data_IF_693786943302
#
_entry.id   IF_693786943302
#
_cell.length_a   1.000
_cell.length_b   1.000
_cell.length_c   1.000
_cell.angle_alpha   90.00
_cell.angle_beta   90.00
_cell.angle_gamma   90.00
#
_symmetry.space_group_name_H-M   'P 1'
#
loop_
_entity.id
_entity.type
_entity.pdbx_description
1 polymer ?
#
# COMPACT_ATOMS: atom_id res chain seq x y z
N UNK A 1 6.12 8.04 -12.41
CA UNK A 1 4.97 8.27 -12.13
C UNK A 1 3.85 7.40 -11.12
N UNK A 2 2.99 7.53 -10.34
CA UNK A 2 2.61 6.83 -9.68
C UNK A 2 0.91 7.25 -9.37
N UNK A 3 0.56 6.62 -8.33
CA UNK A 3 -0.66 6.49 -7.83
C UNK A 3 -0.75 6.58 -6.35
N UNK A 4 -0.94 8.21 -6.04
CA UNK A 4 -0.72 7.85 -4.06
C UNK A 4 -2.08 8.52 -3.71
N UNK A 5 -2.65 7.91 -2.79
CA UNK A 5 -3.75 8.01 -1.74
C UNK A 5 -3.24 7.97 -0.39
N UNK A 6 -4.07 8.73 0.66
CA UNK A 6 -3.61 8.96 2.16
C UNK A 6 -5.30 8.96 2.23
N UNK A 7 -5.69 7.57 3.09
CA UNK A 7 -7.22 7.47 3.59
C UNK A 7 -6.90 7.20 4.75
N UNK A 8 -7.98 7.83 5.73
CA UNK A 8 -8.58 7.58 7.12
C UNK A 8 -9.23 6.49 7.56
N UNK A 9 -9.05 5.38 8.07
CA UNK A 9 -10.08 4.45 8.47
C UNK A 9 -10.30 4.36 9.72
N UNK A 10 -11.51 4.42 9.93
CA UNK A 10 -12.32 3.97 11.09
C UNK A 10 -12.32 2.32 11.46
N UNK A 11 -12.26 1.02 10.76
CA UNK A 11 -11.98 0.22 11.07
C UNK A 11 -10.44 -0.55 11.79
N UNK A 12 -10.69 -1.30 13.08
CA UNK A 12 -9.82 -1.25 13.54
C UNK A 12 -8.78 -1.67 13.25
N UNK A 13 -7.34 -1.40 13.68
CA UNK A 13 -5.95 -2.03 13.40
C UNK A 13 -5.17 -3.05 14.25
N UNK A 14 -4.79 -4.24 14.02
CA UNK A 14 -4.59 -5.46 14.87
C UNK A 14 -3.20 -4.82 15.12
N UNK A 15 -2.18 -4.47 16.23
CA UNK A 15 -1.45 -4.50 16.67
C UNK A 15 -0.04 -5.68 15.90
N UNK A 16 0.27 -5.71 14.78
CA UNK A 16 1.18 -6.74 14.04
C UNK A 16 2.25 -5.77 13.05
N UNK A 17 3.18 -6.53 12.81
CA UNK A 17 4.43 -6.30 12.31
C UNK A 17 3.89 -7.05 10.85
N UNK A 18 3.01 -7.93 10.52
CA UNK A 18 2.75 -8.82 9.28
C UNK A 18 2.67 -8.06 8.27
N UNK A 19 3.97 -8.29 7.13
CA UNK A 19 4.02 -7.90 6.14
C UNK A 19 3.48 -9.11 4.73
N UNK A 20 2.27 -8.48 3.92
CA UNK A 20 2.15 -9.44 3.14
C UNK A 20 2.21 -9.15 1.98
N UNK A 21 2.40 -10.12 0.97
CA UNK A 21 3.07 -9.90 -0.12
C UNK A 21 1.47 -10.38 -1.61
N UNK A 22 1.50 -9.97 -2.17
CA UNK A 22 0.10 -9.73 -3.21
C UNK A 22 0.81 -10.19 -4.12
N UNK A 23 0.17 -11.13 -5.48
CA UNK A 23 0.17 -10.50 -6.90
C UNK A 23 -0.01 -9.29 -7.21
N UNK A 24 0.55 -8.57 -8.11
CA UNK A 24 0.22 -7.37 -8.77
C UNK A 24 -1.38 -7.00 -9.22
N UNK A 25 -1.93 -8.13 -9.80
CA UNK A 25 -3.43 -8.31 -9.82
C UNK A 25 -3.95 -8.22 -8.79
N UNK A 26 -3.81 -8.11 -8.12
CA UNK A 26 -4.69 -8.37 -6.22
C UNK A 26 -3.99 -7.02 -5.67
N UNK A 27 -3.16 -6.48 -6.01
CA UNK A 27 -2.53 -5.20 -5.27
C UNK A 27 -3.64 -4.05 -6.34
N UNK A 28 -3.48 -4.23 -7.34
CA UNK A 28 -4.30 -3.56 -8.85
C UNK A 28 -5.72 -3.09 -8.34
N UNK A 29 -6.32 -4.27 -7.67
CA UNK A 29 -7.66 -4.74 -6.66
C UNK A 29 -7.87 -3.72 -5.93
N UNK A 30 -6.98 -3.71 -4.85
CA UNK A 30 -6.91 -3.26 -3.39
C UNK A 30 -6.88 -1.63 -4.09
N UNK A 31 -5.69 -1.28 -5.18
CA UNK A 31 -6.04 0.34 -5.63
C UNK A 31 -7.68 0.69 -6.07
N UNK A 32 -8.43 -0.15 -6.16
CA UNK A 32 -9.85 0.53 -6.58
C UNK A 32 -10.83 1.29 -5.48
N UNK A 33 -11.65 2.44 -5.68
CA UNK A 33 -12.23 2.92 -4.82
C UNK A 33 -12.78 2.15 -3.82
N UNK A 34 -13.54 0.83 -4.60
CA UNK A 34 -14.44 0.17 -3.75
C UNK A 34 -13.72 -0.83 -2.49
N UNK A 35 -12.76 -1.49 -3.35
CA UNK A 35 -11.71 -1.73 -2.37
C UNK A 35 -11.11 -0.91 -1.02
N UNK A 36 -10.63 0.13 -1.21
CA UNK A 36 -10.05 0.94 -0.34
C UNK A 36 -11.35 1.26 0.71
N UNK A 37 -12.56 1.34 -0.04
CA UNK A 37 -14.17 2.37 1.26
C UNK A 37 -14.01 0.68 2.11
N UNK A 38 -14.13 -0.23 1.37
CA UNK A 38 -14.29 -1.80 2.47
C UNK A 38 -13.29 -2.03 3.28
N UNK A 39 -11.69 -1.81 3.28
CA UNK A 39 -10.76 -1.76 3.69
C UNK A 39 -10.90 -0.89 5.17
N UNK A 40 -11.34 0.63 4.77
CA UNK A 40 -10.87 1.18 5.58
C UNK A 40 -12.16 1.75 7.01
N UNK A 41 -13.36 0.89 6.63
CA UNK A 41 -14.43 1.00 7.76
C UNK A 41 -15.61 -0.23 7.72
N UNK A 42 -15.71 -0.47 8.15
CA UNK A 42 -16.63 -1.92 9.09
C UNK A 42 -18.01 -1.57 8.68
N UNK A 43 -18.15 -0.01 8.47
CA UNK A 43 -19.60 0.69 8.09
C UNK A 43 -20.77 0.11 7.60
N UNK A 44 -20.42 -0.57 7.00
CA UNK A 44 -21.41 -0.92 5.47
C UNK A 44 -22.26 0.13 5.17
N UNK A 45 -23.12 0.64 5.63
CA UNK A 45 -24.10 1.71 5.46
C UNK A 45 -23.64 2.24 4.97
N UNK A 46 -22.84 3.01 5.32
CA UNK A 46 -22.13 4.49 5.00
C UNK A 46 -21.35 4.71 3.86
N UNK A 47 -21.19 3.16 2.88
CA UNK A 47 -20.55 3.21 1.77
C UNK A 47 -21.40 2.87 0.72
N UNK A 48 -22.48 3.55 0.58
CA UNK A 48 -23.55 3.33 -0.45
C UNK A 48 -23.74 2.09 -1.37
N UNK A 49 -23.06 1.33 -1.08
CA UNK A 49 -22.76 0.04 -1.77
C UNK A 49 -24.02 -0.96 -1.20
N UNK A 50 -24.18 -2.33 -2.06
CA UNK A 50 -24.92 -3.45 -1.95
C UNK A 50 -24.55 -4.35 -0.71
N UNK A 51 -25.00 -5.15 -0.02
CA UNK A 51 -24.67 -6.21 0.79
C UNK A 51 -24.06 -7.28 0.52
N UNK A 52 -24.38 -7.79 -0.74
CA UNK A 52 -23.86 -9.14 -1.84
C UNK A 52 -22.47 -8.26 -1.92
N UNK A 53 -22.20 -7.23 -2.18
CA UNK A 53 -21.03 -6.65 -2.67
C UNK A 53 -20.15 -5.97 -2.00
N UNK A 54 -20.57 -5.55 -1.30
CA UNK A 54 -19.55 -5.43 0.34
C UNK A 54 -18.91 -6.52 0.57
N UNK A 55 -19.41 -7.72 1.14
CA UNK A 55 -19.38 -9.14 1.76
C UNK A 55 -18.40 -9.70 0.91
N UNK A 56 -18.99 -9.96 -0.65
CA UNK A 56 -17.91 -10.35 -1.43
C UNK A 56 -16.05 -9.52 -1.39
N UNK A 57 -16.50 -8.21 -1.46
CA UNK A 57 -14.70 -7.14 -1.22
C UNK A 57 -14.19 -7.86 0.03
N UNK A 58 -15.21 -7.84 1.04
CA UNK A 58 -14.69 -8.34 2.54
C UNK A 58 -14.08 -9.59 2.55
N UNK A 59 -14.56 -10.55 1.89
CA UNK A 59 -14.19 -11.99 2.14
C UNK A 59 -13.06 -12.18 1.32
N UNK A 60 -12.64 -11.18 -0.23
CA UNK A 60 -11.75 -11.70 -0.59
C UNK A 60 -10.49 -10.53 0.34
N UNK A 61 -10.89 -9.72 0.84
CA UNK A 61 -9.23 -8.85 1.74
C UNK A 61 -9.49 -9.82 2.93
N UNK A 62 -10.18 -11.16 3.36
CA UNK A 62 -9.74 -12.00 4.30
C UNK A 62 -9.49 -12.77 3.92
N UNK A 63 -9.33 -13.38 2.27
CA UNK A 63 -8.58 -14.34 1.49
C UNK A 63 -7.14 -13.64 1.22
N UNK A 64 -7.03 -12.95 0.91
CA UNK A 64 -5.52 -11.61 1.29
C UNK A 64 -4.67 -12.10 2.43
N UNK A 65 -5.33 -12.03 3.41
CA UNK A 65 -4.53 -11.91 4.78
C UNK A 65 -4.67 -10.71 5.00
N UNK A 66 -5.54 -9.78 4.66
CA UNK A 66 -5.34 -8.16 5.05
C UNK A 66 -6.82 -7.78 6.05
N UNK A 67 -7.66 -8.49 6.25
CA UNK A 67 -8.44 -8.45 7.53
C UNK A 67 -8.62 -9.74 8.35
N UNK A 68 -8.54 -9.96 9.62
CA UNK A 68 -9.03 -10.85 10.55
C UNK A 68 -9.87 -10.31 11.28
N UNK A 69 -10.69 -11.20 11.96
CA UNK A 69 -11.61 -10.29 13.26
C UNK A 69 -12.31 -9.25 12.98
N UNK A 70 -12.81 -9.04 11.35
CA UNK A 70 -12.97 -7.06 11.30
C UNK A 70 -11.99 -6.52 10.94
N UNK A 71 -10.67 -6.50 12.08
CA UNK A 71 -9.67 -5.84 12.08
C UNK A 71 -8.75 -5.80 10.66
N UNK A 72 -8.17 -4.96 10.34
CA UNK A 72 -6.96 -4.45 9.36
C UNK A 72 -5.68 -5.53 9.92
N UNK A 73 -5.33 -6.55 9.53
CA UNK A 73 -4.22 -7.35 10.04
C UNK A 73 -2.70 -7.24 9.62
N UNK A 74 -2.19 -6.34 8.72
CA UNK A 74 -1.27 -6.16 8.34
C UNK A 74 -0.57 -4.88 8.53
N UNK A 75 1.11 -4.77 8.31
CA UNK A 75 1.59 -3.50 8.72
C UNK A 75 1.61 -3.01 6.99
N UNK A 76 2.13 -3.83 6.32
CA UNK A 76 1.89 -3.72 4.89
C UNK A 76 1.69 -4.73 3.74
N UNK A 77 1.52 -4.16 2.75
CA UNK A 77 1.47 -5.07 1.31
C UNK A 77 2.62 -4.67 0.50
N UNK A 78 2.97 -5.84 -0.47
CA UNK A 78 3.92 -5.33 -1.35
C UNK A 78 3.76 -6.00 -2.66
N UNK A 79 3.30 -5.59 -3.54
CA UNK A 79 3.08 -6.41 -4.63
C UNK A 79 4.33 -7.09 -5.39
N UNK A 80 4.22 -8.27 -6.09
CA UNK A 80 4.81 -8.86 -6.52
C UNK A 80 4.70 -9.32 -8.18
N UNK A 81 5.66 -9.80 -9.07
CA UNK A 81 5.56 -10.30 -10.52
C UNK A 81 6.01 -11.64 -10.55
N UNK A 82 5.47 -12.67 -10.79
CA UNK A 82 5.78 -13.99 -10.80
C UNK A 82 6.22 -13.83 -12.22
N UNK A 83 7.51 -14.73 -12.26
CA UNK A 83 8.61 -14.97 -13.27
C UNK A 83 8.54 -16.08 -13.51
N UNK A 84 8.93 -16.98 -14.43
CA UNK A 84 9.57 -18.60 -14.80
C UNK A 84 10.21 -18.88 -13.52
N UNK A 85 11.75 -17.86 -13.45
CA UNK A 85 12.22 -18.64 -12.59
C UNK A 85 12.60 -17.38 -11.06
N UNK A 86 11.68 -16.46 -11.17
CA UNK A 86 11.80 -15.69 -9.88
C UNK A 86 10.19 -14.53 -9.36
N UNK A 87 10.55 -14.56 -8.42
CA UNK A 87 9.28 -13.90 -7.60
C UNK A 87 10.07 -12.07 -8.03
N UNK A 88 9.65 -11.21 -8.85
CA UNK A 88 10.24 -9.82 -8.43
C UNK A 88 9.64 -8.92 -7.67
N UNK A 89 9.78 -8.04 -7.01
CA UNK A 89 9.39 -7.39 -6.25
C UNK A 89 9.37 -5.91 -6.76
N UNK A 90 7.71 -5.65 -6.62
CA UNK A 90 7.48 -4.88 -7.58
C UNK A 90 6.82 -3.09 -6.60
N UNK A 91 7.20 -2.53 -6.98
CA UNK A 91 7.25 -0.94 -6.34
C UNK A 91 5.76 -0.36 -6.15
N UNK A 92 4.85 -1.11 -4.81
CA UNK A 92 4.02 -0.65 -4.76
C UNK A 92 4.03 -0.92 -3.32
N UNK A 93 3.15 -0.08 -2.20
CA UNK A 93 3.15 -0.65 -1.28
C UNK A 93 1.36 0.22 -0.73
N UNK A 94 1.01 -0.65 -0.12
CA UNK A 94 -0.38 -0.33 0.74
C UNK A 94 0.25 -0.54 2.75
N UNK A 95 0.13 0.66 3.40
CA UNK A 95 1.00 0.59 4.66
C UNK A 95 -0.46 0.97 5.60
N UNK A 96 -0.37 0.55 6.90
CA UNK A 96 -0.96 0.74 8.00
C UNK A 96 -0.12 1.89 9.02
N UNK A 97 -0.91 3.02 9.47
CA UNK A 97 -0.19 4.23 10.08
C UNK A 97 -0.76 4.81 11.12
N UNK A 98 -0.97 4.50 11.96
CA UNK A 98 -2.02 4.87 13.18
C UNK A 98 -3.24 4.75 12.99
N UNK A 99 -4.20 5.75 12.62
CA UNK A 99 -5.52 5.41 11.96
C UNK A 99 -5.37 6.00 10.41
N UNK A 100 -4.72 5.91 9.45
CA UNK A 100 -4.68 6.31 7.62
C UNK A 100 -3.90 5.01 7.15
N UNK A 101 -4.22 4.87 5.77
CA UNK A 101 -4.23 3.40 5.34
C UNK A 101 -3.11 4.90 3.85
N UNK A 102 -1.64 4.67 3.98
CA UNK A 102 -0.93 5.47 2.86
C UNK A 102 -0.65 3.96 1.80
N UNK A 103 -1.31 4.02 0.59
CA UNK A 103 -1.10 3.42 -0.41
C UNK A 103 -0.42 4.21 -1.83
N UNK A 104 0.68 3.79 -2.19
CA UNK A 104 1.34 3.48 -3.67
C UNK A 104 1.28 2.78 -4.65
N UNK A 105 0.83 3.47 -5.53
CA UNK A 105 1.47 2.39 -7.29
C UNK A 105 2.51 3.23 -7.96
N UNK A 106 3.55 3.12 -7.83
CA UNK A 106 4.68 3.37 -8.40
C UNK A 106 4.64 3.06 -10.27
N UNK A 107 4.04 1.56 -10.49
CA UNK A 107 3.66 1.19 -12.04
C UNK A 107 2.82 2.04 -12.41
N UNK A 108 1.65 3.16 -11.93
CA UNK A 108 0.48 3.64 -12.26
C UNK A 108 0.98 4.76 -13.09
N UNK A 109 0.04 5.36 -14.01
CA UNK A 109 0.49 5.93 -14.98
C UNK A 109 0.19 7.44 -14.40
N UNK A 110 -1.34 7.29 -13.28
CA UNK A 110 -1.64 8.62 -12.53
C UNK A 110 -1.38 9.71 -12.36
N UNK A 111 -0.35 10.00 -11.95
CA UNK A 111 0.60 11.05 -11.54
C UNK A 111 1.76 11.13 -12.17
N UNK A 112 2.34 12.52 -12.61
CA UNK A 112 3.96 12.70 -12.52
C UNK A 112 4.50 13.26 -11.69
N UNK A 113 5.55 13.07 -10.89
CA UNK A 113 6.30 14.14 -10.12
C UNK A 113 6.40 15.24 -10.56
N UNK A 114 6.82 16.35 -11.96
CA UNK A 114 7.11 17.39 -11.99
C UNK A 114 5.58 18.38 -11.77
N UNK A 115 4.27 17.47 -12.19
CA UNK A 115 2.92 17.97 -11.99
C UNK A 115 2.41 17.43 -10.96
N UNK A 116 2.64 16.70 -10.20
CA UNK A 116 2.11 15.89 -9.21
C UNK A 116 1.26 17.11 -8.24
N UNK A 117 -0.30 16.39 -8.25
CA UNK A 117 -1.05 18.00 -7.42
C UNK A 117 -0.93 16.54 -5.61
N UNK A 118 -0.93 15.66 -5.21
CA UNK A 118 -0.63 14.95 -4.35
C UNK A 118 0.80 15.09 -3.75
N UNK A 119 1.96 16.03 -4.18
CA UNK A 119 3.22 15.74 -3.95
C UNK A 119 3.77 15.97 -2.93
N UNK A 120 2.74 16.97 -1.73
CA UNK A 120 3.33 17.24 -0.24
C UNK A 120 2.98 16.33 0.42
N UNK A 121 1.66 15.41 0.19
CA UNK A 121 1.23 14.58 0.84
C UNK A 121 1.74 13.46 1.05
N UNK A 122 2.48 12.85 -0.62
CA UNK A 122 2.90 11.87 -1.22
C UNK A 122 4.49 11.96 -0.06
N UNK A 123 5.02 13.18 -0.15
CA UNK A 123 6.53 13.34 0.66
C UNK A 123 5.84 12.90 1.84
N UNK A 124 5.36 13.47 2.79
CA UNK A 124 4.42 13.38 4.10
C UNK A 124 4.27 11.96 4.35
N UNK A 125 3.62 11.06 3.75
CA UNK A 125 3.54 9.50 3.27
C UNK A 125 4.69 8.74 3.59
N UNK A 126 5.89 9.45 2.39
CA UNK A 126 6.99 8.79 2.28
C UNK A 126 8.05 9.15 3.87
N UNK A 127 7.88 10.37 4.19
CA UNK A 127 8.74 10.45 5.69
C UNK A 127 8.34 9.76 6.89
N UNK A 128 7.01 9.62 6.64
CA UNK A 128 6.22 9.11 7.92
C UNK A 128 6.59 7.30 7.93
N UNK A 129 6.04 6.19 6.84
CA UNK A 129 6.54 5.22 6.40
C UNK A 129 8.36 5.05 6.86
N UNK A 130 8.79 5.94 6.36
CA UNK A 130 10.34 5.69 6.48
C UNK A 130 10.78 5.92 7.77
N UNK A 131 10.45 6.86 8.71
CA UNK A 131 10.38 7.16 10.16
C UNK A 131 9.79 5.93 10.65
N UNK A 132 8.41 4.76 10.98
CA UNK A 132 7.94 4.15 11.19
C UNK A 132 8.76 2.94 11.09
N UNK A 133 8.93 2.47 10.01
CA UNK A 133 10.27 1.40 9.37
C UNK A 133 11.50 1.48 10.52
N UNK A 134 11.73 2.97 11.02
CA UNK A 134 13.13 3.08 11.06
C UNK A 134 14.07 2.82 9.66
N UNK A 135 13.53 2.94 8.41
CA UNK A 135 14.67 3.32 7.72
C UNK A 135 15.03 4.32 6.95
N UNK A 136 16.30 4.73 6.97
CA UNK A 136 16.80 5.91 6.68
C UNK A 136 16.44 6.15 4.83
N UNK A 137 16.19 7.38 4.67
CA UNK A 137 15.67 7.79 3.15
C UNK A 137 16.55 9.13 3.00
N UNK A 138 16.83 9.75 2.03
CA UNK A 138 17.90 10.68 1.55
C UNK A 138 16.64 12.30 1.62
N UNK A 139 17.37 13.04 1.83
CA UNK A 139 16.48 14.24 2.07
C UNK A 139 15.44 14.56 0.78
N UNK A 140 14.47 14.77 0.55
CA UNK A 140 13.37 15.49 -0.40
C UNK A 140 13.10 16.72 -0.11
N UNK A 141 13.71 17.64 -1.04
CA UNK A 141 12.93 18.89 -0.66
C UNK A 141 11.66 18.59 -1.65
N UNK A 142 11.10 20.27 -0.48
CA UNK A 142 9.65 20.74 -1.87
C UNK A 142 9.87 21.59 -2.27
N UNK A 143 11.36 21.81 -3.19
CA UNK A 143 11.33 22.39 -4.43
C UNK A 143 10.98 21.77 -5.38
N UNK A 144 11.04 22.96 -6.56
CA UNK A 144 11.06 22.58 -7.88
C UNK A 144 12.05 21.59 -8.93
N UNK A 145 13.34 21.47 -8.08
CA UNK A 145 14.08 20.65 -8.77
C UNK A 145 13.80 19.63 -8.55
N UNK A 146 13.74 19.25 -6.75
CA UNK A 146 13.08 17.97 -6.65
C UNK A 146 12.24 17.22 -6.99
N UNK A 147 11.20 18.13 -7.53
CA UNK A 147 10.14 17.46 -8.74
C UNK A 147 10.67 16.86 -9.88
N UNK A 148 11.34 18.14 -10.57
CA UNK A 148 11.62 17.58 -11.78
C UNK A 148 12.79 16.62 -11.79
N UNK A 149 13.71 16.37 -10.83
CA UNK A 149 14.46 15.23 -10.92
C UNK A 149 13.92 13.53 -10.24
N UNK A 150 11.92 13.90 -9.78
CA UNK A 150 11.91 12.97 -9.59
C UNK A 150 12.23 11.98 -8.16
N UNK A 151 12.87 12.80 -7.25
CA UNK A 151 13.27 12.70 -6.19
C UNK A 151 12.56 11.61 -4.89
N UNK A 152 11.43 12.34 -5.21
CA UNK A 152 10.26 11.13 -4.58
C UNK A 152 9.56 9.91 -4.60
N UNK A 153 9.61 9.95 -5.88
CA UNK A 153 9.98 8.55 -7.08
C UNK A 153 10.75 7.44 -6.67
N UNK A 154 12.07 7.91 -6.45
CA UNK A 154 13.36 7.47 -6.35
C UNK A 154 13.62 6.74 -4.98
N UNK A 155 12.82 7.83 -3.99
CA UNK A 155 13.04 7.74 -2.50
C UNK A 155 11.72 6.28 -2.14
N UNK A 156 10.29 6.62 -2.96
CA UNK A 156 9.65 5.86 -2.48
C UNK A 156 9.94 4.37 -2.97
N UNK A 157 10.42 3.79 -4.20
CA UNK A 157 11.53 2.72 -4.86
C UNK A 157 12.44 2.11 -3.29
N UNK A 158 13.54 3.19 -3.16
CA UNK A 158 14.15 2.77 -2.17
C UNK A 158 14.00 2.44 -0.95
N UNK A 159 12.81 2.64 -0.15
CA UNK A 159 11.92 2.53 0.65
C UNK A 159 11.00 1.29 0.98
N UNK A 160 10.56 0.74 -0.43
CA UNK A 160 9.59 -0.42 -0.69
C UNK A 160 10.81 -1.56 -0.71
N UNK A 161 11.97 -1.49 -1.18
CA UNK A 161 12.61 -2.28 -1.48
C UNK A 161 13.73 -2.30 -0.17
N UNK A 162 13.73 -1.50 0.85
CA UNK A 162 14.55 -1.29 2.18
C UNK A 162 13.34 -2.17 3.35
N UNK A 163 12.21 -2.17 3.13
CA UNK A 163 11.33 -2.77 3.60
C UNK A 163 11.21 -3.81 3.70
N UNK A 164 11.25 -4.73 1.99
CA UNK A 164 10.98 -6.17 2.01
C UNK A 164 12.65 -6.64 2.14
N UNK A 165 13.67 -5.77 1.83
CA UNK A 165 15.13 -6.51 2.24
C UNK A 165 15.05 -6.52 4.26
N UNK A 166 14.51 -5.95 4.75
CA UNK A 166 14.64 -5.87 6.39
C UNK A 166 13.31 -6.85 6.69
N UNK A 167 12.01 -7.09 6.21
CA UNK A 167 11.26 -8.01 6.16
C UNK A 167 11.25 -9.25 5.75
N UNK A 168 12.20 -9.74 5.20
CA UNK A 168 12.06 -11.10 4.37
C UNK A 168 12.55 -12.25 5.51
N UNK A 169 12.98 -11.90 6.67
CA UNK A 169 12.75 -12.91 7.18
C UNK A 169 11.74 -13.48 8.18
N UNK A 170 10.92 -11.65 7.93
CA UNK A 170 9.44 -12.19 8.79
C UNK A 170 8.21 -12.22 7.48
N UNK A 171 8.70 -12.32 6.46
CA UNK A 171 7.45 -12.79 5.51
C UNK A 171 6.68 -14.33 5.84
N UNK A 172 5.57 -13.48 6.27
CA UNK A 172 4.80 -15.04 6.76
C UNK A 172 3.55 -15.36 5.74
N UNK A 173 3.17 -14.80 4.65
CA UNK A 173 2.62 -15.19 3.35
C UNK A 173 2.83 -14.73 1.95
N UNK A 174 2.97 -15.50 1.40
CA UNK A 174 2.58 -15.21 -0.33
C UNK A 174 1.41 -16.15 -0.59
N UNK A 175 0.05 -15.12 -0.39
CA UNK A 175 -1.13 -16.06 -1.30
C UNK A 175 -1.22 -16.09 -2.55
N UNK A 176 -0.84 -17.41 -3.29
CA UNK A 176 -1.19 -17.62 -4.27
C UNK A 176 -2.78 -18.02 -4.74
N UNK A 177 -3.24 -17.66 -5.83
CA UNK A 177 -4.82 -18.27 -6.23
C UNK A 177 -4.22 -19.57 -6.93
N UNK A 178 -4.89 -21.07 -5.93
CA UNK A 178 -4.66 -21.95 -6.28
C UNK A 178 -5.38 -21.99 -7.66
N UNK A 179 -5.36 -22.80 -8.75
CA UNK A 179 -5.44 -22.56 -9.86
C UNK A 179 -7.00 -23.73 -9.79
#
# INVERSE_FOLDING_TARGET
MCDYRILNTDRPVKKTEKIVMLSRENFNRLGTENYMKVLSTDRRQTLGMSKSYYYYILEDLKRMGLVEDNAIAFKAVLPFIPRESSLDLDVGILYTSNNHLIFIDMGSDKYSCPACPVYAECVFGLRRVATEMKIKIGGVGNDEESRKERVPSRLWNSLVKGIFAKSIVRLEAIPVRGT
#
